data_IF_818334151242
#
_entry.id   IF_818334151242
#
_cell.length_a   1.000
_cell.length_b   1.000
_cell.length_c   1.000
_cell.angle_alpha   90.00
_cell.angle_beta   90.00
_cell.angle_gamma   90.00
#
_symmetry.space_group_name_H-M   'P 1'
#
loop_
_entity.id
_entity.type
_entity.pdbx_description
1 polymer ?
#
# COMPACT_ATOMS: atom_id res chain seq x y z
N UNK A 1 -16.72 -4.40 -7.38
CA UNK A 1 -15.55 -2.88 -6.49
C UNK A 1 -15.11 -2.89 -8.16
N UNK A 2 -14.73 -1.53 -8.28
CA UNK A 2 -13.75 -0.62 -9.39
C UNK A 2 -12.50 -1.53 -8.92
N UNK A 3 -11.54 -2.07 -10.11
CA UNK A 3 -10.49 -2.15 -10.14
C UNK A 3 -9.86 -1.14 -9.35
N UNK A 4 -8.55 -1.10 -8.11
CA UNK A 4 -7.87 0.54 -7.59
C UNK A 4 -6.78 0.55 -8.86
N UNK A 5 -6.67 1.71 -8.96
CA UNK A 5 -5.54 1.94 -10.27
C UNK A 5 -4.18 2.02 -9.70
N UNK A 6 -3.33 1.59 -10.45
CA UNK A 6 -1.80 1.34 -10.17
C UNK A 6 -1.13 1.74 -10.74
N UNK A 7 -0.61 2.92 -9.70
CA UNK A 7 0.95 3.73 -9.99
C UNK A 7 2.14 2.89 -9.62
N UNK A 8 3.05 2.80 -10.15
CA UNK A 8 4.95 2.31 -10.16
C UNK A 8 5.81 3.92 -10.15
N UNK A 9 5.97 4.15 -9.69
CA UNK A 9 6.18 5.51 -9.72
C UNK A 9 8.31 5.86 -9.20
N UNK A 10 8.92 5.98 -9.99
CA UNK A 10 10.29 6.11 -9.67
C UNK A 10 10.78 7.48 -8.84
N UNK A 11 10.69 7.64 -7.84
CA UNK A 11 11.15 8.90 -7.20
C UNK A 11 12.14 9.47 -7.80
N UNK A 12 12.99 10.22 -8.45
CA UNK A 12 13.83 10.77 -8.82
C UNK A 12 14.96 11.61 -7.44
N UNK A 13 16.40 11.09 -8.08
CA UNK A 13 16.60 11.89 -6.61
C UNK A 13 16.64 13.16 -6.13
N UNK A 14 16.82 13.29 -4.99
CA UNK A 14 16.35 15.04 -4.90
C UNK A 14 15.18 15.22 -5.01
N UNK A 15 13.88 14.05 -5.29
CA UNK A 15 12.35 13.92 -4.51
C UNK A 15 12.85 13.38 -3.46
N UNK A 16 11.33 13.09 -2.82
CA UNK A 16 11.66 12.39 -1.66
C UNK A 16 12.40 12.10 -0.41
N UNK A 17 13.11 13.09 -0.53
CA UNK A 17 14.52 13.20 0.70
C UNK A 17 13.53 13.29 2.34
N UNK A 18 12.47 13.84 2.09
CA UNK A 18 11.70 13.58 3.57
C UNK A 18 9.96 12.90 3.08
N UNK A 19 9.53 12.86 4.50
CA UNK A 19 8.53 11.87 4.14
C UNK A 19 7.53 12.82 3.55
N UNK A 20 7.59 14.25 3.82
CA UNK A 20 6.72 15.31 3.05
C UNK A 20 6.75 15.41 1.86
N UNK A 21 8.39 15.64 1.30
CA UNK A 21 8.24 15.68 0.14
C UNK A 21 7.90 14.73 -0.61
N UNK A 22 7.87 13.06 -0.14
CA UNK A 22 7.50 11.91 -1.00
C UNK A 22 6.34 12.28 -1.04
N UNK A 23 5.45 12.44 -0.20
CA UNK A 23 4.26 12.25 0.15
C UNK A 23 3.61 13.50 -1.32
N UNK A 24 3.78 14.50 -0.84
CA UNK A 24 3.84 15.50 -1.82
C UNK A 24 3.91 14.81 -3.82
N UNK A 25 4.72 14.57 -3.77
CA UNK A 25 5.33 13.84 -4.86
C UNK A 25 4.36 13.13 -5.55
N UNK A 26 3.81 11.95 -4.73
CA UNK A 26 3.04 11.09 -4.84
C UNK A 26 1.39 11.68 -4.88
N UNK A 27 1.04 12.76 -4.39
CA UNK A 27 0.38 13.20 -4.48
C UNK A 27 -0.16 14.06 -5.66
N UNK A 28 0.66 14.25 -6.42
CA UNK A 28 0.75 15.13 -7.49
C UNK A 28 0.04 14.60 -8.24
N UNK A 29 0.53 13.51 -8.88
CA UNK A 29 0.11 12.19 -9.28
C UNK A 29 -1.25 12.01 -9.37
N UNK A 30 -1.42 11.50 -8.14
CA UNK A 30 -3.24 11.33 -7.54
C UNK A 30 -4.41 12.17 -7.92
N UNK A 31 -3.63 13.45 -7.78
CA UNK A 31 -4.65 14.81 -8.19
C UNK A 31 -5.10 14.91 -9.14
N UNK A 32 -3.93 14.32 -10.10
CA UNK A 32 -3.49 14.98 -11.37
C UNK A 32 -4.95 13.94 -12.61
N UNK A 33 -5.15 12.88 -11.72
CA UNK A 33 -6.09 11.71 -12.23
C UNK A 33 -7.10 11.53 -10.94
N UNK A 34 -7.43 12.44 -10.23
CA UNK A 34 -8.41 12.55 -9.29
C UNK A 34 -8.65 11.55 -8.42
N UNK A 35 -7.68 11.12 -8.29
CA UNK A 35 -7.97 10.39 -7.17
C UNK A 35 -7.96 10.30 -5.70
N UNK A 36 -7.47 12.07 -5.23
CA UNK A 36 -7.50 12.32 -4.38
C UNK A 36 -8.02 13.49 -4.17
N UNK A 37 -8.16 14.42 -2.64
CA UNK A 37 -8.49 15.91 -2.48
C UNK A 37 -7.07 16.06 -2.42
N UNK A 38 -7.33 17.93 -2.33
CA UNK A 38 -5.72 18.99 -2.00
C UNK A 38 -5.63 18.77 -0.34
N UNK A 39 -6.77 18.34 0.22
CA UNK A 39 -6.40 18.24 1.74
C UNK A 39 -5.62 16.55 2.36
N UNK A 40 -5.20 15.46 1.66
CA UNK A 40 -5.02 14.51 1.46
C UNK A 40 -3.52 14.63 2.15
N UNK A 41 -2.75 15.56 1.22
CA UNK A 41 -0.89 15.25 1.96
C UNK A 41 -1.61 15.55 3.21
N UNK A 42 -1.89 15.86 3.96
CA UNK A 42 -1.66 16.99 5.34
C UNK A 42 -2.37 15.63 6.21
N UNK A 43 -3.57 14.88 5.65
CA UNK A 43 -4.35 13.69 6.35
C UNK A 43 -3.04 13.03 6.69
N UNK A 44 -2.31 12.51 5.65
CA UNK A 44 -0.72 11.58 5.63
C UNK A 44 -0.05 11.65 6.15
N UNK A 45 0.47 12.89 6.33
CA UNK A 45 1.45 13.15 7.40
C UNK A 45 0.90 13.21 8.67
N UNK A 46 0.08 13.27 9.34
CA UNK A 46 -0.38 13.62 10.29
C UNK A 46 -0.59 12.57 10.82
N UNK A 47 -1.12 11.73 9.92
CA UNK A 47 -1.25 10.41 10.21
C UNK A 47 0.02 9.16 10.77
N UNK A 48 0.69 9.62 9.71
CA UNK A 48 2.32 9.20 9.80
C UNK A 48 2.91 9.41 11.69
N UNK A 49 2.72 10.66 11.45
CA UNK A 49 3.26 11.54 12.80
C UNK A 49 2.94 10.51 14.05
N UNK A 50 1.55 10.46 14.31
CA UNK A 50 1.09 9.53 15.05
C UNK A 50 1.01 7.87 15.70
N UNK A 51 1.06 7.37 14.23
CA UNK A 51 1.13 5.90 13.84
C UNK A 51 1.97 5.72 12.96
N UNK A 52 3.27 5.71 13.24
CA UNK A 52 4.29 5.05 11.77
C UNK A 52 3.47 3.82 10.90
N UNK A 53 4.29 3.75 9.81
CA UNK A 53 4.23 2.82 8.90
C UNK A 53 4.94 2.13 8.66
N UNK A 54 6.21 2.08 8.91
CA UNK A 54 7.55 1.67 8.82
C UNK A 54 7.50 -0.12 8.89
N UNK A 55 7.36 -1.04 8.19
CA UNK A 55 7.32 -2.41 8.53
C UNK A 55 8.77 -2.82 8.63
N UNK A 56 9.16 -3.20 9.99
CA UNK A 56 10.76 -3.97 10.27
C UNK A 56 10.67 -5.36 9.67
N UNK A 57 10.52 -5.67 7.95
CA UNK A 57 11.31 -6.14 7.58
C UNK A 57 12.57 -6.20 6.50
N UNK A 58 13.19 -7.17 5.94
CA UNK A 58 14.38 -7.31 5.58
C UNK A 58 14.39 -7.71 3.62
N UNK A 59 14.55 -6.43 3.38
CA UNK A 59 14.71 -4.78 3.34
C UNK A 59 13.57 -4.01 3.73
N UNK A 60 13.21 -3.32 4.22
CA UNK A 60 12.45 -2.42 4.78
C UNK A 60 11.21 -2.01 4.05
N UNK A 61 10.24 -1.90 4.28
CA UNK A 61 9.42 -1.29 3.70
C UNK A 61 8.00 -0.27 4.19
N UNK A 62 8.04 0.89 3.64
CA UNK A 62 6.88 1.49 4.58
C UNK A 62 5.38 1.57 3.89
N UNK A 63 3.87 1.15 4.47
CA UNK A 63 2.89 1.54 3.88
C UNK A 63 1.88 2.52 4.48
N UNK A 64 2.71 3.74 4.11
CA UNK A 64 2.14 5.42 4.29
C UNK A 64 0.42 5.34 3.92
N UNK A 65 -0.87 5.71 4.58
CA UNK A 65 -1.94 5.73 4.48
C UNK A 65 -2.42 6.94 5.46
N UNK A 66 -3.72 7.05 4.96
CA UNK A 66 -4.37 8.03 5.70
C UNK A 66 -6.21 7.57 5.66
N UNK A 67 -7.20 8.21 6.47
CA UNK A 67 -8.13 7.87 6.77
C UNK A 67 -8.86 8.41 5.58
N UNK A 68 -10.16 7.77 4.99
CA UNK A 68 -10.73 7.60 3.64
C UNK A 68 -11.20 9.33 3.39
N UNK A 69 -11.62 9.65 4.18
CA UNK A 69 -12.36 11.30 3.99
C UNK A 69 -11.40 12.02 2.87
N UNK A 70 -10.51 11.97 2.18
CA UNK A 70 -9.47 12.37 1.38
C UNK A 70 -9.18 11.60 0.20
N UNK A 71 -10.20 10.64 -0.10
CA UNK A 71 -10.07 9.70 -1.30
C UNK A 71 -11.16 9.70 -1.71
N UNK A 72 -11.05 9.96 -3.34
CA UNK A 72 -12.30 9.73 -4.20
C UNK A 72 -12.40 8.79 -5.25
N UNK A 73 -10.93 8.21 -5.63
CA UNK A 73 -11.06 6.99 -6.42
C UNK A 73 -9.49 5.72 -5.94
N UNK A 74 -10.24 5.13 -5.58
CA UNK A 74 -9.36 3.89 -5.05
C UNK A 74 -7.76 3.65 -5.93
N UNK A 75 -6.53 4.20 -5.29
CA UNK A 75 -5.14 3.47 -5.71
C UNK A 75 -4.22 2.94 -4.92
N UNK A 76 -3.48 2.57 -5.54
CA UNK A 76 -2.29 1.59 -5.27
C UNK A 76 -0.84 2.25 -5.87
N UNK A 77 -0.18 2.77 -4.62
CA UNK A 77 1.29 3.80 -5.73
C UNK A 77 2.72 2.72 -4.90
N UNK A 78 3.26 2.17 -5.10
CA UNK A 78 4.55 1.87 -5.46
C UNK A 78 5.61 2.41 -6.14
N UNK A 79 6.28 3.38 -4.57
CA UNK A 79 6.93 4.07 -4.93
C UNK A 79 8.34 3.83 -4.64
N UNK A 80 9.27 4.18 -5.39
CA UNK A 80 10.69 3.52 -5.73
C UNK A 80 11.93 4.76 -5.38
N UNK A 81 12.49 4.72 -3.92
CA UNK A 81 12.74 5.45 -3.92
C UNK A 81 14.54 5.63 -3.91
N UNK A 82 15.10 6.78 -5.42
CA UNK A 82 16.84 6.44 -5.31
C UNK A 82 17.41 6.25 -4.09
N UNK A 83 17.04 7.39 -2.73
CA UNK A 83 17.81 7.37 -1.73
C UNK A 83 16.76 7.08 -0.69
N UNK A 84 17.61 6.10 0.26
CA UNK A 84 16.80 5.66 1.43
C UNK A 84 16.06 6.76 2.00
N UNK A 85 14.96 6.85 2.52
CA UNK A 85 14.58 7.79 3.24
C UNK A 85 14.06 6.56 5.16
N UNK A 86 13.72 7.77 6.08
CA UNK A 86 13.89 7.20 7.34
C UNK A 86 12.14 7.22 7.90
N UNK A 87 11.56 5.21 8.18
CA UNK A 87 10.74 5.78 8.98
C UNK A 87 10.32 5.36 9.89
N UNK A 88 9.64 5.54 10.79
CA UNK A 88 9.19 5.14 12.23
C UNK A 88 8.80 3.59 11.97
N UNK A 89 9.29 2.68 13.03
CA UNK A 89 8.71 1.64 13.28
C UNK A 89 6.91 1.45 13.48
N UNK A 90 6.42 0.40 12.39
CA UNK A 90 4.42 0.30 13.36
C UNK A 90 4.97 -0.85 14.20
N UNK A 91 4.23 -0.45 15.23
CA UNK A 91 3.90 -1.23 16.50
C UNK A 91 5.19 -1.21 17.72
N UNK A 92 6.22 -0.20 17.05
CA UNK A 92 7.53 -0.61 18.57
C UNK A 92 7.92 0.86 18.06
N UNK A 93 7.38 1.72 19.07
CA UNK A 93 8.02 3.47 18.78
C UNK A 93 9.70 3.02 19.46
N UNK A 94 10.17 2.13 20.00
CA UNK A 94 11.33 2.19 20.85
C UNK A 94 12.75 2.07 19.78
N UNK A 95 12.00 0.96 18.74
CA UNK A 95 12.51 0.40 17.75
C UNK A 95 13.47 1.87 16.20
N UNK A 96 14.45 1.90 16.19
CA UNK A 96 15.14 2.93 15.95
C UNK A 96 14.24 3.03 14.55
N UNK A 97 14.95 4.04 13.59
CA UNK A 97 14.65 4.45 12.34
C UNK A 97 14.62 3.66 10.84
N UNK A 98 13.73 2.73 10.18
CA UNK A 98 14.37 1.99 9.55
C UNK A 98 14.11 2.91 8.25
N UNK A 99 14.95 2.45 7.58
CA UNK A 99 15.69 2.89 6.04
C UNK A 99 15.03 2.36 4.71
N UNK A 100 13.99 2.94 4.50
CA UNK A 100 13.34 2.03 3.36
C UNK A 100 13.50 2.80 1.96
N UNK A 101 13.57 1.90 1.00
CA UNK A 101 13.62 1.99 -0.23
C UNK A 101 12.39 2.03 -0.96
N UNK A 102 11.18 1.47 -0.77
CA UNK A 102 10.16 0.84 -1.05
C UNK A 102 8.92 1.11 -0.29
N UNK A 103 8.13 2.34 -0.74
CA UNK A 103 7.04 2.66 0.29
C UNK A 103 5.53 2.04 -0.91
N UNK A 104 4.92 1.84 -0.40
CA UNK A 104 3.56 1.47 -0.96
C UNK A 104 2.49 2.24 -0.06
N UNK A 105 2.08 3.09 -0.70
CA UNK A 105 1.18 4.29 -0.63
C UNK A 105 -0.59 3.54 -0.65
N UNK A 106 -1.34 3.57 0.44
CA UNK A 106 -2.73 2.84 0.16
C UNK A 106 -3.29 3.77 0.30
N UNK A 107 -4.50 4.10 -1.14
CA UNK A 107 -5.29 5.34 -1.23
C UNK A 107 -6.85 4.33 -1.27
N UNK A 108 -7.48 4.45 0.06
CA UNK A 108 -8.52 3.87 0.05
C UNK A 108 -9.56 4.60 0.32
N UNK A 109 -11.17 4.32 -0.22
CA UNK A 109 -12.18 5.15 0.48
C UNK A 109 -13.30 4.69 1.07
N UNK A 110 -14.22 5.07 1.24
CA UNK A 110 -15.64 4.28 1.79
C UNK A 110 -16.53 3.05 1.04
N UNK A 111 -15.49 1.80 1.04
CA UNK A 111 -16.17 0.47 1.02
C UNK A 111 -15.33 -0.13 0.98
N UNK A 112 -15.61 -0.98 2.37
CA UNK A 112 -14.49 -1.86 3.07
C UNK A 112 -13.95 -2.92 1.69
N UNK A 113 -12.88 -2.53 1.19
CA UNK A 113 -11.64 -3.42 1.11
C UNK A 113 -10.42 -3.07 1.24
N UNK A 114 -10.43 -1.98 2.56
CA UNK A 114 -9.14 -1.37 2.92
C UNK A 114 -8.48 -2.70 3.95
N UNK A 115 -9.35 -3.10 4.58
CA UNK A 115 -8.37 -4.46 5.68
C UNK A 115 -7.79 -5.37 5.10
N UNK A 116 -8.73 -5.83 3.75
CA UNK A 116 -8.38 -7.27 3.09
C UNK A 116 -7.27 -7.10 2.42
N UNK A 117 -7.74 -5.84 1.65
CA UNK A 117 -6.47 -5.34 0.50
C UNK A 117 -5.22 -4.98 0.99
N UNK A 118 -4.74 -4.63 2.47
CA UNK A 118 -4.03 -4.15 3.67
C UNK A 118 -3.49 -5.88 4.27
N UNK A 119 -4.43 -6.26 4.47
CA UNK A 119 -3.91 -8.24 4.79
C UNK A 119 -2.94 -8.41 3.66
N UNK A 120 -3.77 -8.59 2.41
CA UNK A 120 -3.19 -8.86 1.25
C UNK A 120 -1.97 -8.40 0.84
N UNK A 121 -1.76 -7.16 0.69
CA UNK A 121 -0.58 -6.32 0.73
C UNK A 121 0.90 -6.35 1.67
N UNK A 122 0.28 -6.73 3.10
CA UNK A 122 1.30 -7.23 3.35
C UNK A 122 1.53 -8.97 3.94
N UNK A 123 0.78 -9.80 3.20
CA UNK A 123 1.14 -10.57 2.73
C UNK A 123 2.20 -10.71 1.92
N UNK A 124 1.85 -10.27 0.53
CA UNK A 124 3.04 -9.88 -0.51
C UNK A 124 4.02 -9.36 0.04
N UNK A 125 3.88 -8.17 0.98
CA UNK A 125 5.17 -7.54 1.39
C UNK A 125 5.94 -8.43 2.67
N UNK A 126 5.77 -9.58 3.16
CA UNK A 126 6.15 -10.24 3.67
C UNK A 126 6.86 -11.41 3.21
N UNK A 127 7.07 -11.31 2.00
CA UNK A 127 7.67 -12.21 0.78
C UNK A 127 9.21 -11.37 0.18
N UNK A 128 10.11 -11.74 0.55
CA UNK A 128 11.73 -11.03 0.44
C UNK A 128 11.98 -11.31 -0.88
N UNK A 129 11.78 -11.88 -1.81
CA UNK A 129 11.89 -12.33 -3.22
C UNK A 129 11.22 -11.43 -3.31
N UNK A 130 9.74 -11.16 -2.85
CA UNK A 130 8.57 -10.14 -4.07
C UNK A 130 8.88 -9.13 -3.93
N UNK A 131 9.47 -8.58 -3.01
CA UNK A 131 9.98 -7.10 -2.40
C UNK A 131 11.11 -6.41 -3.57
N UNK A 132 11.91 -7.61 -3.18
CA UNK A 132 13.38 -6.91 -4.46
C UNK A 132 12.85 -7.10 -5.70
N UNK A 133 12.18 -7.48 -5.95
CA UNK A 133 11.26 -7.42 -7.33
C UNK A 133 11.07 -6.31 -7.97
N UNK A 134 9.75 -6.09 -6.88
CA UNK A 134 9.12 -4.56 -6.65
C UNK A 134 10.43 -3.51 -6.92
N UNK A 135 11.35 -3.64 -5.97
CA UNK A 135 12.26 -2.13 -5.53
C UNK A 135 13.40 -2.75 -7.19
N UNK A 136 13.59 -3.55 -7.53
CA UNK A 136 14.74 -3.79 -8.79
C UNK A 136 13.89 -4.01 -10.21
N UNK A 137 14.92 -3.72 -10.79
CA UNK A 137 14.76 -3.71 -12.18
C UNK A 137 13.59 -1.98 -13.36
N UNK A 138 13.10 -2.25 -14.18
CA UNK A 138 12.03 -1.22 -14.52
C UNK A 138 11.42 -1.43 -14.50
N UNK A 139 10.48 0.29 -14.42
CA UNK A 139 9.15 0.66 -13.47
C UNK A 139 7.88 -0.15 -14.46
N UNK A 140 8.24 -1.09 -15.58
CA UNK A 140 7.53 -1.20 -16.07
C UNK A 140 7.33 -3.19 -15.52
N UNK A 141 8.44 -3.41 -15.18
CA UNK A 141 9.02 -4.89 -14.25
C UNK A 141 7.80 -5.00 -13.55
N UNK A 142 8.50 -4.12 -12.38
CA UNK A 142 7.71 -3.74 -10.97
C UNK A 142 6.33 -3.63 -11.14
N UNK A 143 5.36 -3.15 -12.13
CA UNK A 143 4.04 -2.95 -12.44
C UNK A 143 4.01 -3.88 -12.56
N UNK A 144 4.90 -5.24 -14.04
CA UNK A 144 4.01 -6.73 -14.18
C UNK A 144 3.95 -7.28 -12.84
N UNK A 145 5.36 -7.23 -12.20
CA UNK A 145 5.26 -7.71 -10.97
C UNK A 145 3.90 -7.40 -10.08
N UNK A 146 3.66 -6.33 -9.92
CA UNK A 146 2.87 -5.91 -8.71
C UNK A 146 1.45 -6.31 -9.25
N UNK A 147 0.95 -6.12 -10.28
CA UNK A 147 -0.07 -6.48 -11.13
C UNK A 147 0.00 -8.26 -10.99
N UNK A 148 0.64 -8.86 -11.46
CA UNK A 148 0.50 -10.72 -11.30
C UNK A 148 0.88 -10.77 -9.95
N UNK A 149 1.04 -10.12 -8.48
CA UNK A 149 0.71 -10.19 -7.74
C UNK A 149 -0.65 -10.07 -7.10
N UNK A 150 -1.24 -8.91 -7.82
CA UNK A 150 -2.50 -8.40 -7.40
C UNK A 150 -3.78 -9.66 -7.75
N UNK A 151 -3.23 -10.10 -9.10
CA UNK A 151 -3.58 -10.88 -9.58
C UNK A 151 -4.19 -12.35 -8.73
N UNK A 152 -3.04 -12.73 -8.44
CA UNK A 152 -2.98 -13.88 -8.22
C UNK A 152 -3.75 -14.12 -6.20
N UNK A 153 -3.50 -13.06 -5.69
CA UNK A 153 -4.64 -12.73 -4.40
C UNK A 153 -6.08 -12.45 -5.19
N UNK A 154 -6.44 -11.84 -6.02
CA UNK A 154 -7.99 -11.75 -6.42
C UNK A 154 -8.08 -13.19 -6.96
N UNK A 155 -7.18 -14.01 -7.46
CA UNK A 155 -7.97 -15.60 -7.82
C UNK A 155 -7.66 -16.97 -6.81
N UNK A 156 -7.00 -15.84 -5.77
CA UNK A 156 -7.39 -16.37 -4.38
C UNK A 156 -8.44 -16.66 -3.33
N UNK A 157 -9.31 -15.12 -4.21
CA UNK A 157 -10.86 -15.00 -3.40
C UNK A 157 -11.95 -15.46 -4.03
N UNK A 158 -11.54 -16.58 -5.04
CA UNK A 158 -12.82 -17.00 -5.70
C UNK A 158 -12.20 -18.21 -4.83
N UNK A 159 -12.84 -18.89 -3.75
CA UNK A 159 -12.85 -19.97 -3.19
C UNK A 159 -14.26 -20.20 -3.76
N UNK A 160 -15.03 -21.72 -3.92
CA UNK A 160 -16.26 -22.03 -4.37
C UNK A 160 -17.39 -22.25 -3.35
N UNK A 161 -18.56 -21.54 -3.98
CA UNK A 161 -19.83 -21.55 -2.87
C UNK A 161 -19.73 -22.26 -2.05
N UNK A 162 -19.10 -22.39 -0.72
CA UNK A 162 -19.57 -23.20 0.35
C UNK A 162 -20.81 -23.63 0.52
N UNK A 163 -21.58 -24.90 0.07
CA UNK A 163 -22.44 -25.48 -0.31
C UNK A 163 -23.42 -25.39 1.27
N UNK A 164 -24.35 -24.93 1.30
CA UNK A 164 -25.34 -24.99 2.70
C UNK A 164 -25.33 -25.78 4.03
N UNK A 165 -25.00 -25.45 5.10
CA UNK A 165 -25.14 -26.20 5.65
C UNK A 165 -26.44 -26.94 5.86
N UNK A 166 -26.28 -27.99 6.36
CA UNK A 166 -27.57 -29.24 5.87
C UNK A 166 -28.44 -29.00 7.49
N UNK A 167 -29.53 -28.00 7.52
CA UNK A 167 -30.57 -28.02 8.54
C UNK A 167 -30.49 -28.95 9.42
N UNK A 168 -30.40 -29.48 10.11
CA UNK A 168 -30.78 -30.04 11.80
C UNK A 168 -32.23 -30.65 11.63
N UNK A 169 -33.17 -31.60 11.12
CA UNK A 169 -34.57 -31.67 11.34
C UNK A 169 -34.80 -31.64 12.57
N UNK A 170 -35.90 -30.49 12.45
CA UNK A 170 -36.56 -30.11 14.02
C UNK A 170 -37.66 -31.67 14.20
N UNK A 171 -37.25 -32.63 15.28
CA UNK A 171 -37.87 -33.14 15.67
C UNK A 171 -39.46 -32.67 16.70
N UNK A 172 -39.96 -32.99 15.73
CA UNK A 172 -41.48 -33.50 16.31
C UNK A 172 -41.44 -33.77 18.13
#
# INVERSE_FOLDING_TARGET
>A
MTRPRLYVLDVPKGEGTSFASLTRFVASHLEADGCVTSSWVGAVLAREQLYPTGLPLEPPVAIPHADTTHTLKDALVVARLAEPLAFGAMGDSDAGALQVRLAVFIVAGNGMAQVEALERLLSILGDGARRERLEAGSAENARRSFEAILEQLGALTTAPDKPPHPQKPVQT
#
